data_IF_710448046391
#
_entry.id   IF_710448046391
#
_cell.length_a   1.000
_cell.length_b   1.000
_cell.length_c   1.000
_cell.angle_alpha   90.00
_cell.angle_beta   90.00
_cell.angle_gamma   90.00
#
_symmetry.space_group_name_H-M   'P 1'
#
loop_
_entity.id
_entity.type
_entity.pdbx_description
1 polymer ?
#
# COMPACT_ATOMS: atom_id res chain seq x y z
N UNK A 1 -8.39 4.72 5.71
CA UNK A 1 -8.19 5.10 5.84
C UNK A 1 -8.95 6.51 5.88
N UNK A 2 -9.34 7.72 6.96
CA UNK A 2 -10.11 8.96 6.47
C UNK A 2 -9.32 9.19 5.76
N UNK A 3 -10.66 10.20 4.41
CA UNK A 3 -10.02 10.74 3.66
C UNK A 3 -9.71 12.15 3.33
N UNK A 4 -10.03 12.99 4.73
CA UNK A 4 -9.87 14.33 5.19
C UNK A 4 -8.20 14.83 5.04
N UNK A 5 -8.47 16.42 5.39
CA UNK A 5 -7.24 16.86 5.05
C UNK A 5 -5.98 16.71 6.01
N UNK A 6 -6.86 16.74 7.59
CA UNK A 6 -6.46 16.26 8.85
C UNK A 6 -5.79 15.10 8.97
N UNK A 7 -6.15 13.78 8.00
CA UNK A 7 -6.33 12.55 8.65
C UNK A 7 -4.63 12.10 7.42
N UNK A 8 -5.03 13.30 6.13
CA UNK A 8 -3.52 12.96 5.31
C UNK A 8 -2.05 13.66 5.89
N UNK A 9 -2.49 14.74 6.57
CA UNK A 9 -1.38 15.56 7.12
C UNK A 9 -0.88 14.61 8.46
N UNK A 10 -1.89 13.68 9.07
CA UNK A 10 -1.37 13.33 10.04
C UNK A 10 -0.50 12.06 9.50
N UNK A 11 -1.09 11.48 8.54
CA UNK A 11 -0.66 10.30 8.39
C UNK A 11 0.96 10.84 7.92
N UNK A 12 1.31 11.94 6.49
CA UNK A 12 2.16 12.10 6.40
C UNK A 12 3.39 12.86 7.53
N UNK A 13 2.86 13.18 8.73
CA UNK A 13 4.07 13.55 9.87
C UNK A 13 3.94 12.10 10.68
N UNK A 14 3.33 10.80 10.89
CA UNK A 14 3.70 9.92 11.50
C UNK A 14 4.37 9.49 10.16
N UNK A 15 4.32 9.18 9.37
CA UNK A 15 5.30 8.13 8.02
C UNK A 15 6.58 9.26 8.03
N UNK A 16 7.19 10.30 8.09
CA UNK A 16 8.46 10.96 8.65
C UNK A 16 8.50 10.66 9.70
N UNK A 17 7.98 10.50 11.43
CA UNK A 17 8.45 10.30 12.63
C UNK A 17 8.70 8.79 12.53
N UNK A 18 8.11 7.96 11.77
CA UNK A 18 8.42 6.30 11.60
C UNK A 18 9.36 5.69 10.61
N UNK A 19 9.63 6.65 9.68
CA UNK A 19 10.06 6.60 8.35
C UNK A 19 11.53 6.72 8.49
N UNK A 20 11.77 7.65 9.04
CA UNK A 20 13.28 8.45 9.51
C UNK A 20 14.25 7.18 9.91
N UNK A 21 15.43 6.84 9.31
CA UNK A 21 16.40 6.62 9.65
C UNK A 21 17.08 7.39 10.59
N UNK A 22 17.78 7.26 11.83
CA UNK A 22 18.62 7.69 12.87
C UNK A 22 19.78 8.81 11.98
N UNK A 23 20.09 10.00 12.58
CA UNK A 23 20.99 10.62 12.02
C UNK A 23 22.17 10.27 11.59
N UNK A 24 22.73 9.39 12.26
CA UNK A 24 23.88 8.48 12.23
C UNK A 24 23.63 7.30 11.17
N UNK A 25 22.07 7.12 10.49
CA UNK A 25 22.33 6.07 9.73
C UNK A 25 21.75 6.38 8.50
N UNK A 26 21.96 5.66 7.14
CA UNK A 26 22.25 5.96 5.72
C UNK A 26 21.31 4.55 4.98
N UNK A 27 20.38 4.14 4.91
CA UNK A 27 19.73 3.45 3.78
C UNK A 27 21.05 2.79 2.88
N UNK A 28 21.70 3.45 2.19
CA UNK A 28 22.55 3.23 1.42
C UNK A 28 24.03 2.28 1.99
N UNK A 29 24.13 2.72 3.11
CA UNK A 29 25.11 1.49 4.09
C UNK A 29 24.73 0.67 4.22
N UNK A 30 23.42 0.50 4.79
CA UNK A 30 22.72 -1.04 4.67
C UNK A 30 22.09 -1.72 4.17
N UNK A 31 22.22 -1.69 2.55
CA UNK A 31 22.38 -1.88 1.60
C UNK A 31 23.63 -3.13 0.96
N UNK A 32 23.89 -3.88 0.42
CA UNK A 32 25.10 -4.33 -0.52
C UNK A 32 25.50 -3.29 -1.64
N UNK A 33 26.60 -3.21 -2.02
CA UNK A 33 27.43 -2.72 -2.87
C UNK A 33 26.09 -2.71 -4.11
N UNK A 34 25.67 -3.96 -4.85
CA UNK A 34 25.10 -4.12 -6.01
C UNK A 34 23.89 -3.31 -5.86
N UNK A 35 22.89 -3.50 -4.50
CA UNK A 35 21.32 -3.12 -4.20
C UNK A 35 21.42 -1.71 -4.15
N UNK A 36 22.48 -0.76 -3.62
CA UNK A 36 22.81 0.56 -3.42
C UNK A 36 23.01 1.04 -5.15
N UNK A 37 23.74 0.44 -5.69
CA UNK A 37 23.57 0.68 -7.28
C UNK A 37 22.29 0.67 -8.15
N UNK A 38 21.82 -0.55 -7.55
CA UNK A 38 20.21 -0.45 -8.18
C UNK A 38 19.17 0.46 -7.85
N UNK A 39 19.50 0.79 -6.40
CA UNK A 39 18.58 1.90 -5.74
C UNK A 39 18.64 3.13 -6.56
N UNK A 40 20.00 3.39 -6.66
CA UNK A 40 20.02 4.78 -7.54
C UNK A 40 19.52 4.43 -8.73
N UNK A 41 19.70 3.72 -9.56
CA UNK A 41 19.15 3.18 -10.78
C UNK A 41 17.40 3.88 -10.73
N UNK A 42 17.16 2.90 -10.29
CA UNK A 42 15.73 3.13 -10.03
C UNK A 42 15.32 3.98 -9.37
N UNK A 43 16.05 5.24 -8.52
CA UNK A 43 15.45 6.62 -7.96
C UNK A 43 15.54 7.79 -9.35
N UNK A 44 16.55 7.34 -10.00
CA UNK A 44 17.03 8.33 -11.24
C UNK A 44 15.70 8.18 -11.90
N UNK A 45 15.43 6.44 -12.56
CA UNK A 45 14.69 6.49 -13.40
C UNK A 45 13.26 6.88 -13.16
N UNK A 46 12.55 6.91 -11.90
CA UNK A 46 11.10 7.23 -11.28
C UNK A 46 11.24 9.00 -10.56
N UNK A 47 12.84 9.43 -11.08
CA UNK A 47 12.52 11.05 -10.52
C UNK A 47 12.59 10.70 -8.81
N UNK A 48 12.96 10.12 -7.92
CA UNK A 48 13.27 10.30 -6.69
C UNK A 48 14.33 10.59 -6.00
N UNK A 49 14.43 11.77 -5.32
CA UNK A 49 15.69 11.69 -4.94
C UNK A 49 16.31 10.79 -4.04
N UNK A 50 17.58 10.21 -4.45
CA UNK A 50 18.58 8.84 -3.70
C UNK A 50 18.92 9.54 -2.44
N UNK A 51 19.11 11.23 -2.06
CA UNK A 51 19.65 11.94 -0.61
C UNK A 51 18.48 12.08 -0.44
N UNK A 52 16.98 11.69 -0.62
CA UNK A 52 16.05 11.53 0.43
C UNK A 52 15.75 10.26 0.71
N UNK A 53 15.99 9.52 -0.08
CA UNK A 53 15.68 7.62 -0.09
C UNK A 53 16.95 7.43 1.14
N UNK A 54 18.27 7.96 1.07
CA UNK A 54 19.29 7.98 2.12
C UNK A 54 19.01 7.96 3.32
N UNK A 55 17.92 8.58 3.81
CA UNK A 55 17.06 9.13 5.19
C UNK A 55 16.15 8.33 5.41
N UNK A 56 15.46 7.31 4.40
CA UNK A 56 14.57 6.57 5.19
C UNK A 56 14.50 5.39 5.07
N UNK A 57 13.96 5.29 6.22
CA UNK A 57 13.62 3.37 6.41
C UNK A 57 13.52 2.60 5.51
N UNK A 58 13.64 1.08 5.09
CA UNK A 58 13.44 0.50 3.86
C UNK A 58 11.94 0.61 3.03
N UNK A 59 10.64 0.51 4.16
CA UNK A 59 9.32 0.72 3.75
C UNK A 59 9.27 2.19 3.36
N UNK A 60 9.49 3.23 3.93
CA UNK A 60 9.03 4.15 3.49
C UNK A 60 9.51 4.72 1.99
N UNK A 61 10.96 4.41 2.01
CA UNK A 61 12.23 4.32 0.68
C UNK A 61 10.95 3.35 -0.05
N UNK A 62 10.61 2.41 -0.15
CA UNK A 62 9.05 1.23 -1.20
C UNK A 62 8.67 2.53 -1.45
N UNK A 63 7.44 2.94 -0.50
CA UNK A 63 6.23 3.97 -0.92
C UNK A 63 6.99 4.97 -1.53
N UNK A 64 7.75 5.80 -1.18
CA UNK A 64 8.39 7.00 -2.20
C UNK A 64 8.86 6.59 -3.32
N UNK A 65 8.89 5.68 -3.44
CA UNK A 65 9.80 4.43 -4.83
C UNK A 65 8.68 4.19 -5.73
N UNK A 66 7.28 3.80 -4.98
CA UNK A 66 6.03 3.55 -5.70
C UNK A 66 5.20 4.77 -6.20
N UNK A 67 5.48 5.62 -5.36
CA UNK A 67 4.86 6.97 -5.45
C UNK A 67 5.58 7.58 -7.41
N UNK A 68 6.64 7.12 -6.89
CA UNK A 68 7.65 7.74 -8.54
C UNK A 68 6.97 7.00 -9.51
N UNK A 69 6.48 5.82 -9.60
CA UNK A 69 6.13 4.76 -10.79
C UNK A 69 4.71 5.61 -11.08
N UNK A 70 4.24 5.72 -9.94
CA UNK A 70 2.83 6.15 -10.10
C UNK A 70 2.58 7.47 -11.15
N UNK A 71 3.66 8.57 -10.68
CA UNK A 71 3.48 9.83 -11.43
C UNK A 71 4.00 9.86 -12.88
N UNK A 72 4.82 8.96 -12.91
CA UNK A 72 5.81 8.25 -14.13
C UNK A 72 4.81 8.21 -15.03
N UNK A 73 3.79 6.72 -14.58
CA UNK A 73 3.04 6.40 -15.42
C UNK A 73 1.37 7.38 -15.39
N UNK A 74 1.63 8.53 -15.08
CA UNK A 74 0.34 9.61 -15.50
C UNK A 74 -0.79 9.32 -14.23
N UNK A 75 -0.10 8.43 -12.76
CA UNK A 75 -1.76 8.65 -12.26
C UNK A 75 -1.83 9.48 -11.47
N UNK A 76 -3.00 10.26 -11.21
CA UNK A 76 -3.77 11.66 -10.06
C UNK A 76 -4.03 10.55 -8.69
N UNK A 77 -3.23 11.28 -7.93
CA UNK A 77 -3.48 10.98 -6.61
C UNK A 77 -4.90 11.78 -6.55
N UNK A 78 -5.25 12.78 -6.67
CA UNK A 78 -6.34 13.42 -6.41
C UNK A 78 -7.85 12.86 -7.20
N UNK A 79 -7.46 12.06 -8.26
CA UNK A 79 -8.37 11.22 -9.02
C UNK A 79 -9.16 10.14 -8.37
N UNK A 80 -8.64 9.65 -6.94
CA UNK A 80 -8.72 8.21 -6.68
C UNK A 80 -10.09 8.13 -6.49
N UNK A 81 -10.85 6.61 -6.30
CA UNK A 81 -11.91 6.27 -6.48
C UNK A 81 -12.97 6.20 -4.92
N UNK A 82 -12.12 6.56 -3.97
CA UNK A 82 -12.44 7.15 -2.41
C UNK A 82 -13.04 8.58 -2.63
N UNK A 83 -12.20 9.36 -2.93
CA UNK A 83 -12.39 10.95 -3.48
C UNK A 83 -13.52 11.22 -3.77
N UNK A 84 -13.45 10.68 -4.91
CA UNK A 84 -14.68 10.52 -6.27
C UNK A 84 -16.50 10.44 -5.91
N UNK A 85 -16.23 9.00 -5.27
CA UNK A 85 -17.49 8.33 -4.40
C UNK A 85 -17.71 9.07 -3.07
N UNK A 86 -16.42 9.64 -2.09
CA UNK A 86 -16.80 10.82 -1.35
C UNK A 86 -17.38 12.27 -1.90
N UNK A 87 -17.06 12.53 -2.36
CA UNK A 87 -17.31 13.87 -3.06
C UNK A 87 -18.98 13.85 -4.08
N UNK A 88 -19.22 12.44 -4.39
CA UNK A 88 -20.66 12.43 -4.92
C UNK A 88 -21.54 11.47 -3.75
N UNK A 89 -21.55 11.86 -2.80
CA UNK A 89 -21.84 11.31 -1.69
C UNK A 89 -23.46 12.33 -1.15
N UNK A 90 -24.54 11.67 -0.39
CA UNK A 90 -25.59 13.20 -0.33
C UNK A 90 -24.61 13.47 0.86
N UNK A 91 -25.46 14.56 1.59
CA UNK A 91 -25.16 15.15 2.54
C UNK A 91 -25.12 14.48 3.60
N UNK A 92 -26.50 13.71 3.57
CA UNK A 92 -26.66 12.53 4.91
C UNK A 92 -25.93 11.24 5.43
N UNK A 93 -24.56 10.95 4.36
CA UNK A 93 -23.88 9.86 4.33
C UNK A 93 -22.79 10.12 5.10
N UNK A 94 -22.77 9.23 6.32
CA UNK A 94 -21.77 9.38 7.50
C UNK A 94 -20.72 8.43 6.67
N UNK A 95 -19.60 9.23 6.88
CA UNK A 95 -18.24 8.59 5.96
C UNK A 95 -17.50 7.90 7.35
N UNK A 96 -16.90 6.40 7.18
CA UNK A 96 -16.02 5.40 8.15
C UNK A 96 -14.89 4.68 7.68
N UNK A 97 -14.28 5.07 8.53
CA UNK A 97 -12.94 4.36 8.19
C UNK A 97 -12.57 3.07 9.09
N UNK A 98 -12.39 2.01 8.07
CA UNK A 98 -12.15 0.53 9.03
C UNK A 98 -10.38 0.90 9.83
N UNK A 99 -9.51 1.66 9.39
CA UNK A 99 -8.33 2.24 10.12
C UNK A 99 -8.06 3.70 10.21
N UNK A 100 -7.34 3.52 11.48
CA UNK A 100 -6.67 5.36 11.49
C UNK A 100 -5.70 5.42 10.70
N UNK A 101 -4.84 7.06 11.15
CA UNK A 101 -3.23 6.75 10.57
C UNK A 101 -2.25 6.24 11.24
N UNK A 102 -2.73 6.32 12.56
CA UNK A 102 -1.90 5.37 13.14
C UNK A 102 -1.81 4.39 13.11
N UNK A 103 -2.87 3.08 12.84
CA UNK A 103 -2.54 1.73 12.70
C UNK A 103 -2.15 1.41 11.51
N UNK A 104 -2.04 2.44 10.43
CA UNK A 104 -1.94 1.84 8.87
C UNK A 104 -0.14 2.16 8.83
N UNK A 105 0.09 3.37 9.91
CA UNK A 105 1.63 3.41 9.95
C UNK A 105 2.08 2.74 10.73
N UNK A 106 1.94 2.22 11.84
CA UNK A 106 2.52 1.03 12.72
C UNK A 106 2.76 0.12 12.17
N UNK A 107 1.29 -0.31 11.24
CA UNK A 107 1.40 -2.02 10.86
C UNK A 107 2.92 -1.94 9.64
N UNK A 108 2.90 -0.87 8.62
CA UNK A 108 3.63 -0.83 7.64
C UNK A 108 5.48 -0.62 8.24
N UNK A 109 5.35 0.07 9.59
CA UNK A 109 6.58 -0.02 10.36
C UNK A 109 6.98 -0.95 10.95
N UNK A 110 6.11 -2.07 11.26
CA UNK A 110 6.38 -3.26 12.17
C UNK A 110 6.99 -4.24 11.56
N UNK A 111 7.76 -4.49 10.51
CA UNK A 111 9.05 -5.23 10.24
C UNK A 111 10.17 -5.22 10.74
N UNK A 112 10.66 -5.98 11.34
CA UNK A 112 11.79 -5.59 11.33
C UNK A 112 12.96 -5.60 10.33
N UNK A 113 14.05 -4.60 10.88
CA UNK A 113 14.94 -4.10 9.52
C UNK A 113 15.40 -5.07 8.54
N UNK A 114 15.70 -6.40 8.86
CA UNK A 114 16.01 -7.02 7.95
C UNK A 114 15.09 -7.61 6.85
N UNK A 115 13.55 -8.11 7.01
CA UNK A 115 12.65 -7.81 6.59
C UNK A 115 11.98 -6.98 5.78
N UNK A 116 12.16 -5.24 5.93
CA UNK A 116 12.41 -4.13 5.64
C UNK A 116 13.40 -3.88 3.97
N UNK A 117 14.59 -4.39 4.71
CA UNK A 117 15.48 -4.77 3.77
C UNK A 117 15.67 -5.71 2.33
N UNK A 118 15.05 -6.97 2.76
CA UNK A 118 14.65 -8.15 1.79
C UNK A 118 13.56 -7.32 0.99
N UNK A 119 12.47 -6.96 1.63
CA UNK A 119 11.17 -6.53 0.57
C UNK A 119 11.93 -5.00 -0.24
N UNK A 120 12.64 -4.53 0.42
CA UNK A 120 13.18 -2.92 -0.52
C UNK A 120 13.83 -3.89 -1.93
N UNK A 121 14.82 -5.09 -1.81
CA UNK A 121 15.65 -5.42 -2.75
C UNK A 121 14.64 -6.14 -3.55
N UNK A 122 13.58 -6.85 -3.24
CA UNK A 122 12.97 -7.53 -4.07
C UNK A 122 11.57 -6.61 -4.66
N UNK A 123 11.42 -5.30 -4.17
CA UNK A 123 10.75 -4.35 -5.12
C UNK A 123 12.06 -3.48 -5.83
N UNK A 124 13.04 -3.04 -5.62
CA UNK A 124 14.25 -2.56 -6.98
C UNK A 124 14.17 -3.69 -8.14
N UNK A 125 14.42 -5.18 -7.18
CA UNK A 125 14.67 -6.18 -8.49
C UNK A 125 12.91 -5.61 -9.98
N UNK A 126 12.33 -5.58 -9.21
CA UNK A 126 10.99 -5.88 -9.80
C UNK A 126 10.52 -4.17 -10.95
N UNK A 127 10.75 -3.58 -10.22
CA UNK A 127 10.72 -2.09 -10.77
C UNK A 127 12.41 -1.84 -11.40
N UNK A 128 13.06 -2.67 -11.72
CA UNK A 128 14.41 -2.78 -12.86
C UNK A 128 13.91 -3.59 -14.17
N UNK A 129 13.58 -4.69 -13.58
CA UNK A 129 13.11 -5.83 -14.55
C UNK A 129 11.27 -5.66 -15.37
N UNK A 130 10.87 -5.30 -14.48
CA UNK A 130 9.48 -4.94 -15.39
C UNK A 130 8.76 -3.30 -15.34
N UNK A 131 9.53 -2.63 -15.76
CA UNK A 131 9.32 -1.29 -15.74
C UNK A 131 8.03 -0.93 -15.96
N UNK A 132 7.32 -1.63 -16.73
CA UNK A 132 5.63 -1.18 -16.96
C UNK A 132 4.56 -1.97 -16.08
N UNK A 133 5.00 -2.79 -14.84
CA UNK A 133 4.46 -3.37 -13.69
C UNK A 133 3.06 -2.86 -13.70
N UNK A 134 3.51 -1.42 -13.52
CA UNK A 134 2.14 -0.99 -13.01
C UNK A 134 1.03 -0.32 -14.39
N UNK A 135 1.53 -0.27 -15.61
CA UNK A 135 1.16 -0.29 -16.44
C UNK A 135 -0.11 -1.71 -16.65
N UNK A 136 0.47 -2.69 -16.21
CA UNK A 136 0.02 -3.94 -15.95
C UNK A 136 -0.97 -3.90 -15.22
N UNK A 137 -1.02 -3.60 -14.14
CA UNK A 137 -1.97 -3.81 -12.82
C UNK A 137 -3.06 -2.79 -12.95
N UNK A 138 -2.82 -1.57 -13.62
CA UNK A 138 -4.01 -0.63 -14.30
C UNK A 138 -4.87 -1.39 -15.07
N UNK A 139 -3.84 -2.29 -15.97
CA UNK A 139 -4.81 -2.38 -17.30
C UNK A 139 -5.61 -3.77 -17.01
N UNK A 140 -5.45 -4.27 -15.97
CA UNK A 140 -5.94 -5.83 -15.32
C UNK A 140 -6.99 -5.02 -14.28
N UNK A 141 -6.49 -4.13 -13.34
CA UNK A 141 -8.09 -3.19 -12.65
C UNK A 141 -9.06 -2.88 -13.81
N UNK A 142 -8.53 -2.31 -14.75
CA UNK A 142 -9.90 -1.58 -15.97
C UNK A 142 -10.50 -2.24 -16.12
N UNK A 143 -9.82 -3.64 -16.77
CA UNK A 143 -11.27 -4.70 -17.46
C UNK A 143 -11.86 -6.06 -16.21
N UNK A 144 -11.21 -5.83 -15.20
CA UNK A 144 -11.36 -6.47 -14.17
C UNK A 144 -10.76 -8.17 -14.15
N UNK A 145 -9.28 -7.84 -14.49
CA UNK A 145 -8.94 -9.33 -14.60
C UNK A 145 -8.34 -9.82 -13.61
N UNK A 146 -9.07 -10.00 -12.63
CA UNK A 146 -9.31 -10.55 -11.66
C UNK A 146 -7.65 -11.30 -10.96
N UNK A 147 -7.09 -12.22 -12.02
CA UNK A 147 -6.42 -13.42 -12.22
C UNK A 147 -5.03 -12.61 -12.09
N UNK A 148 -4.96 -11.59 -13.07
CA UNK A 148 -3.77 -10.72 -13.13
C UNK A 148 -3.50 -9.87 -11.78
N UNK A 149 -4.58 -9.18 -12.01
CA UNK A 149 -4.46 -8.67 -10.28
C UNK A 149 -3.51 -9.68 -8.98
N UNK A 150 -4.32 -11.05 -9.01
CA UNK A 150 -3.53 -11.56 -7.95
C UNK A 150 -2.03 -12.36 -8.33
N UNK A 151 -1.83 -12.48 -9.89
CA UNK A 151 -0.56 -12.62 -9.69
C UNK A 151 0.38 -11.35 -10.10
N UNK A 152 -0.05 -10.27 -10.40
CA UNK A 152 0.93 -9.47 -10.61
C UNK A 152 1.13 -8.15 -8.87
N UNK A 153 0.18 -8.31 -8.25
CA UNK A 153 0.07 -7.65 -7.01
C UNK A 153 0.22 -8.20 -5.95
N UNK A 154 -0.61 -9.82 -5.43
CA UNK A 154 -0.55 -10.27 -4.44
C UNK A 154 0.76 -11.45 -4.29
N UNK A 155 1.07 -11.95 -5.27
CA UNK A 155 1.58 -13.29 -5.34
C UNK A 155 3.02 -12.72 -5.12
N UNK A 156 3.60 -11.82 -5.57
CA UNK A 156 5.07 -11.43 -5.22
C UNK A 156 4.59 -11.08 -3.55
N UNK A 157 4.37 -10.56 -2.94
CA UNK A 157 4.23 -10.33 -1.92
C UNK A 157 4.18 -11.60 -0.62
N UNK A 158 3.33 -12.76 -1.25
CA UNK A 158 2.69 -13.59 -1.02
C UNK A 158 3.76 -14.81 -0.36
N UNK A 159 4.50 -14.86 -1.57
CA UNK A 159 6.02 -15.63 -2.04
C UNK A 159 7.20 -15.05 -1.02
N UNK A 160 7.32 -13.80 -1.35
CA UNK A 160 8.29 -12.56 -0.36
C UNK A 160 8.85 -12.68 0.70
N UNK A 161 7.22 -12.65 1.55
CA UNK A 161 6.76 -12.63 2.79
C UNK A 161 5.78 -13.09 3.26
N UNK A 162 5.34 -13.81 3.78
CA UNK A 162 3.88 -14.51 4.20
C UNK A 162 3.60 -13.68 5.11
N UNK A 163 4.80 -13.52 6.20
CA UNK A 163 4.09 -12.65 7.21
C UNK A 163 3.82 -10.88 7.06
N UNK A 164 4.39 -10.79 5.73
CA UNK A 164 4.12 -8.90 5.55
C UNK A 164 2.52 -9.17 4.77
N UNK A 165 2.43 -10.27 3.66
CA UNK A 165 0.69 -10.54 2.98
C UNK A 165 -0.20 -10.69 4.20
N UNK A 166 0.20 -11.94 5.67
CA UNK A 166 -1.05 -11.66 6.69
C UNK A 166 -1.10 -9.82 7.17
N UNK A 167 -0.02 -9.88 8.15
CA UNK A 167 0.00 -8.38 7.67
C UNK A 167 -1.08 -7.51 7.00
N UNK A 168 -0.24 -7.54 6.03
CA UNK A 168 -0.89 -6.23 5.00
C UNK A 168 -2.49 -6.57 4.28
N UNK A 169 -2.88 -7.85 4.34
CA UNK A 169 -3.90 -8.29 3.66
C UNK A 169 -5.03 -9.33 4.88
N UNK A 170 -4.54 -10.09 4.83
CA UNK A 170 -4.90 -11.21 5.74
C UNK A 170 -5.98 -11.13 7.17
N UNK A 171 -5.07 -10.24 8.05
CA UNK A 171 -5.78 -10.00 9.39
C UNK A 171 -6.05 -8.41 9.21
N UNK A 172 -6.13 -7.52 8.47
CA UNK A 172 -7.00 -6.17 7.93
C UNK A 172 -8.30 -6.60 7.46
N UNK A 173 -8.45 -7.92 6.26
CA UNK A 173 -9.68 -8.61 5.89
C UNK A 173 -10.50 -9.14 6.84
N UNK A 174 -9.64 -9.39 7.80
CA UNK A 174 -10.27 -10.36 9.25
C UNK A 174 -10.94 -9.22 9.99
N UNK A 175 -10.55 -8.12 10.56
CA UNK A 175 -11.05 -6.50 11.24
C UNK A 175 -11.93 -6.42 10.45
N UNK A 176 -12.25 -5.84 9.38
CA UNK A 176 -12.53 -5.53 8.37
C UNK A 176 -14.26 -6.32 8.02
N UNK A 177 -13.54 -7.03 8.08
CA UNK A 177 -15.18 -8.20 8.08
C UNK A 177 -16.15 -7.93 9.17
N UNK A 178 -15.25 -8.43 10.29
CA UNK A 178 -16.14 -8.48 11.45
C UNK A 178 -17.10 -6.81 11.62
N UNK A 179 -15.96 -5.53 11.37
CA UNK A 179 -16.88 -4.58 11.54
C UNK A 179 -18.09 -4.55 10.22
N UNK A 180 -17.99 -4.98 9.24
CA UNK A 180 -19.02 -5.21 8.16
C UNK A 180 -19.85 -5.71 8.83
N UNK A 181 -19.93 -6.87 9.20
CA UNK A 181 -21.01 -7.66 9.66
C UNK A 181 -21.63 -6.99 10.60
N UNK A 182 -21.13 -6.36 11.91
CA UNK A 182 -22.10 -5.63 12.56
C UNK A 182 -22.64 -4.56 12.28
N UNK A 183 -21.95 -3.69 10.85
CA UNK A 183 -22.79 -2.89 10.47
C UNK A 183 -23.94 -3.40 9.46
N UNK A 184 -23.57 -4.69 8.80
CA UNK A 184 -24.47 -5.04 8.03
C UNK A 184 -26.01 -5.55 8.79
N UNK A 185 -26.12 -5.86 9.99
CA UNK A 185 -26.82 -5.60 11.04
C UNK A 185 -27.91 -4.85 11.56
N UNK A 186 -27.28 -3.65 11.47
CA UNK A 186 -27.77 -2.64 11.17
C UNK A 186 -28.81 -1.95 10.35
N UNK A 187 -28.94 -0.63 10.35
CA UNK A 187 -29.98 0.16 9.19
C UNK A 187 -29.26 0.65 8.02
N UNK A 188 -29.66 0.90 7.00
CA UNK A 188 -28.91 1.68 5.88
C UNK A 188 -28.10 1.11 4.94
N UNK A 189 -27.82 1.20 4.19
CA UNK A 189 -26.82 0.70 2.64
C UNK A 189 -25.68 1.40 2.35
N UNK A 190 -24.65 0.14 3.03
CA UNK A 190 -23.25 0.65 3.19
C UNK A 190 -22.61 0.84 1.61
N UNK A 191 -21.88 1.75 1.43
CA UNK A 191 -20.80 1.73 -0.04
C UNK A 191 -19.82 1.43 0.75
N UNK A 192 -19.02 0.08 0.27
CA UNK A 192 -17.47 -0.44 0.88
C UNK A 192 -16.30 0.37 -0.60
N UNK A 193 -15.69 0.88 0.00
CA UNK A 193 -14.57 1.14 -1.32
C UNK A 193 -13.54 0.65 -0.38
N UNK A 194 -12.60 -0.03 -1.13
CA UNK A 194 -11.12 -0.67 -0.59
C UNK A 194 -10.32 -0.73 -1.59
N UNK A 195 -8.48 -0.97 -1.26
CA UNK A 195 -7.85 -1.12 -2.73
C UNK A 195 -8.52 -2.51 -3.29
N UNK A 196 -8.20 -3.07 -4.67
CA UNK A 196 -8.28 -4.38 -5.44
C UNK A 196 -7.90 -5.37 -4.41
N UNK A 197 -6.73 -5.63 -3.84
CA UNK A 197 -6.20 -6.35 -3.46
C UNK A 197 -6.58 -6.98 -2.25
N UNK A 198 -7.43 -6.25 -1.28
CA UNK A 198 -8.78 -6.62 -0.29
C UNK A 198 -9.50 -7.31 -0.75
N UNK A 199 -10.43 -7.45 -2.14
CA UNK A 199 -11.62 -7.96 -2.81
C UNK A 199 -10.92 -9.17 -3.74
N UNK A 200 -9.90 -9.76 -3.71
CA UNK A 200 -9.27 -10.84 -4.57
C UNK A 200 -8.81 -11.86 -4.10
N UNK A 201 -9.32 -13.53 -4.40
CA UNK A 201 -8.49 -14.13 -3.55
C UNK A 201 -9.48 -15.03 -2.84
N UNK A 202 -8.92 -15.73 -1.82
CA UNK A 202 -10.09 -16.93 -0.75
C UNK A 202 -9.32 -15.97 0.06
N UNK A 203 -8.31 -15.23 0.97
CA UNK A 203 -8.66 -14.61 1.96
C UNK A 203 -9.07 -12.78 2.09
N UNK A 204 -9.84 -12.73 0.78
CA UNK A 204 -10.55 -11.64 0.16
C UNK A 204 -11.62 -11.27 1.15
N UNK A 205 -11.97 -9.98 1.48
CA UNK A 205 -13.24 -9.06 1.71
C UNK A 205 -14.32 -9.69 1.53
N UNK A 206 -15.01 -9.92 0.31
CA UNK A 206 -16.40 -10.64 -0.41
C UNK A 206 -16.31 -12.05 0.42
N UNK A 207 -15.15 -12.91 0.45
CA UNK A 207 -15.04 -14.03 0.45
C UNK A 207 -15.44 -15.14 2.52
N UNK A 208 -15.17 -13.42 2.78
CA UNK A 208 -15.07 -14.26 4.64
C UNK A 208 -16.62 -13.77 5.36
N UNK A 209 -17.97 -12.77 4.61
CA UNK A 209 -18.75 -13.12 4.99
C UNK A 209 -19.78 -14.44 4.78
N UNK A 210 -19.06 -14.85 3.76
CA UNK A 210 -20.13 -16.02 2.44
C UNK A 210 -19.47 -17.09 3.95
N UNK A 211 -18.37 -16.90 4.64
CA UNK A 211 -17.78 -17.93 5.80
C UNK A 211 -18.45 -17.77 7.31
N UNK A 212 -19.27 -16.92 7.26
CA UNK A 212 -20.00 -15.95 8.90
C UNK A 212 -21.19 -16.80 8.62
N UNK A 213 -22.03 -17.41 8.06
CA UNK A 213 -23.19 -17.31 7.46
C UNK A 213 -23.89 -16.86 6.89
#
# INVERSE_FOLDING_TARGET
>A
LPIDAEAAALTGRLATQQGALAPDQSLFKLLSPEDSARLSRVATAYAVSPALLDRLQPWLAEIALAGGAYRKAGADAEGGVEQTIAAAAPPTAHLHAFETPQEQIAMLAAGPMSEQLASLRETLKEMEDEPDAFGVLVRAWATGDVAALDHEALEPIRKASPALFKRLVTDRNARWAQALDARLKGHGRPVVVVGAGHLIGPESLPARPRALG
#
